data_IF_215494907917
#
_entry.id   IF_215494907917
#
_cell.length_a   1.000
_cell.length_b   1.000
_cell.length_c   1.000
_cell.angle_alpha   90.00
_cell.angle_beta   90.00
_cell.angle_gamma   90.00
#
_symmetry.space_group_name_H-M   'P 1'
#
loop_
_entity.id
_entity.type
_entity.pdbx_description
1 polymer ?
#
# COMPACT_ATOMS: atom_id res chain seq x y z
N UNK A 1 -9.29 0.65 3.11
CA UNK A 1 -9.17 1.60 2.15
C UNK A 1 -8.50 2.40 1.74
N UNK A 2 -7.40 3.53 2.82
CA UNK A 2 -6.70 4.16 2.59
C UNK A 2 -5.04 3.41 1.76
N UNK A 3 -4.96 1.91 2.21
CA UNK A 3 -3.96 1.20 2.03
C UNK A 3 -4.21 0.81 0.61
N UNK A 4 -5.53 -0.23 0.66
CA UNK A 4 -5.31 -1.02 -0.66
C UNK A 4 -6.16 -0.70 -1.90
N UNK A 5 -7.18 0.40 -1.58
CA UNK A 5 -8.15 1.39 -2.54
C UNK A 5 -7.35 2.32 -3.13
N UNK A 6 -6.61 3.20 -2.58
CA UNK A 6 -6.25 4.34 -2.23
C UNK A 6 -4.47 4.37 -2.48
N UNK A 7 -3.83 4.06 -1.68
CA UNK A 7 -1.87 4.02 -1.95
C UNK A 7 -2.05 3.04 -2.70
N UNK A 8 -1.98 1.96 -2.66
CA UNK A 8 -2.29 0.43 -3.47
C UNK A 8 -2.31 0.86 -4.99
N UNK A 9 -3.95 1.06 -5.09
CA UNK A 9 -4.40 0.20 -6.08
C UNK A 9 -4.39 1.84 -6.89
N UNK A 10 -4.57 2.74 -6.59
CA UNK A 10 -4.93 3.98 -7.24
C UNK A 10 -3.28 4.81 -7.58
N UNK A 11 -2.48 4.89 -6.40
CA UNK A 11 -1.37 5.73 -6.57
C UNK A 11 0.03 4.82 -6.88
N UNK A 12 -0.24 3.94 -6.80
CA UNK A 12 0.89 2.79 -6.69
C UNK A 12 0.81 2.23 -7.84
N UNK A 13 -0.13 1.49 -8.88
CA UNK A 13 -0.50 0.92 -9.44
C UNK A 13 -1.05 1.45 -11.03
N UNK A 14 -2.11 3.02 -10.43
CA UNK A 14 -2.52 3.10 -11.44
C UNK A 14 -3.69 2.39 -12.16
N UNK A 15 -4.31 1.66 -11.24
CA UNK A 15 -5.12 0.85 -11.94
C UNK A 15 -7.05 1.35 -12.62
N UNK A 16 -7.10 2.43 -12.01
CA UNK A 16 -8.24 2.66 -12.41
C UNK A 16 -7.84 4.67 -12.52
N UNK A 17 -8.91 5.57 -13.50
CA UNK A 17 -8.98 6.41 -13.52
C UNK A 17 -10.26 7.00 -12.70
N UNK A 18 -10.42 8.37 -11.82
CA UNK A 18 -11.21 8.78 -11.35
C UNK A 18 -11.29 10.11 -11.15
N UNK A 19 -12.52 10.75 -11.07
CA UNK A 19 -13.20 12.57 -10.81
C UNK A 19 -11.70 12.91 -9.81
N UNK A 20 -11.67 14.38 -10.26
CA UNK A 20 -10.63 14.75 -9.17
C UNK A 20 -10.87 14.88 -8.15
N UNK A 21 -12.03 15.38 -8.06
CA UNK A 21 -12.65 15.13 -6.23
C UNK A 21 -12.18 13.92 -5.71
N UNK A 22 -12.65 12.77 -5.94
CA UNK A 22 -12.39 11.79 -5.95
C UNK A 22 -10.97 11.27 -5.41
N UNK A 23 -9.88 11.66 -6.38
CA UNK A 23 -8.99 12.24 -5.97
C UNK A 23 -8.29 12.30 -4.48
N UNK A 24 -8.45 13.46 -4.55
CA UNK A 24 -8.51 14.43 -3.54
C UNK A 24 -8.97 13.67 -1.95
N UNK A 25 -10.17 13.12 -1.96
CA UNK A 25 -10.69 12.24 -0.80
C UNK A 25 -9.66 10.72 -0.67
N UNK A 26 -9.11 10.64 -2.05
CA UNK A 26 -8.43 9.16 -1.83
C UNK A 26 -6.77 9.38 -1.25
N UNK A 27 -5.79 10.52 -1.91
CA UNK A 27 -5.30 11.18 -0.85
C UNK A 27 -5.50 11.47 0.12
N UNK A 28 -6.61 12.04 0.78
CA UNK A 28 -6.26 11.90 2.00
C UNK A 28 -7.00 10.73 3.18
N UNK A 29 -7.20 9.45 2.67
CA UNK A 29 -8.02 8.27 3.00
C UNK A 29 -6.18 7.74 3.15
N UNK A 30 -5.56 7.61 1.95
CA UNK A 30 -4.24 7.48 2.13
C UNK A 30 -3.27 8.10 2.95
N UNK A 31 -3.11 9.36 3.04
CA UNK A 31 -3.08 10.03 4.14
C UNK A 31 -2.99 9.27 5.69
N UNK A 32 -3.92 8.81 5.93
CA UNK A 32 -4.86 8.53 7.06
C UNK A 32 -4.44 6.81 7.43
N UNK A 33 -4.20 6.15 6.24
CA UNK A 33 -4.41 5.01 6.87
C UNK A 33 -2.71 4.29 6.15
N UNK A 34 -1.66 5.42 5.59
CA UNK A 34 -0.51 4.85 5.10
C UNK A 34 0.93 4.99 6.01
N UNK A 35 1.73 4.29 5.14
CA UNK A 35 2.81 3.68 6.28
C UNK A 35 3.88 4.83 5.17
N UNK A 36 3.54 6.12 5.86
CA UNK A 36 4.28 7.74 5.14
C UNK A 36 3.61 8.19 4.43
N UNK A 37 4.17 9.48 3.79
CA UNK A 37 3.53 9.83 2.62
C UNK A 37 3.48 9.23 1.28
N UNK A 38 2.35 9.60 0.37
CA UNK A 38 2.11 8.85 -0.38
C UNK A 38 3.10 8.71 -1.69
N UNK A 39 4.19 9.10 -1.43
CA UNK A 39 5.38 9.30 -2.52
C UNK A 39 6.09 8.25 -2.00
N UNK A 40 6.67 8.14 -0.07
CA UNK A 40 7.65 7.37 -0.04
C UNK A 40 6.87 6.08 -0.40
N UNK A 41 5.78 5.76 0.20
CA UNK A 41 4.76 4.08 -0.19
C UNK A 41 4.76 4.35 -1.70
N UNK A 42 4.39 4.61 -2.78
CA UNK A 42 4.55 4.46 -4.03
C UNK A 42 5.75 4.02 -4.67
N UNK A 43 6.73 5.13 -3.90
CA UNK A 43 8.17 4.71 -4.63
C UNK A 43 8.96 2.75 -3.86
N UNK A 44 8.63 2.90 -2.60
CA UNK A 44 8.77 1.36 -1.87
C UNK A 44 8.07 0.21 -2.40
N UNK A 45 6.67 0.73 -2.83
CA UNK A 45 5.92 -0.69 -3.48
C UNK A 45 6.47 -1.08 -4.92
N UNK A 46 6.74 0.28 -5.73
CA UNK A 46 7.24 -0.20 -7.11
C UNK A 46 8.66 -0.93 -7.25
N UNK A 47 9.80 -0.66 -6.00
CA UNK A 47 10.78 -0.86 -6.13
C UNK A 47 10.34 -2.49 -5.88
N UNK A 48 9.43 -2.74 -4.69
CA UNK A 48 9.18 -4.39 -4.31
C UNK A 48 8.64 -4.89 -5.62
N UNK A 49 8.13 -4.58 -6.35
CA UNK A 49 7.13 -5.29 -7.57
C UNK A 49 8.59 -5.13 -8.75
N UNK A 50 9.49 -4.58 -8.80
CA UNK A 50 10.60 -4.54 -9.82
C UNK A 50 11.79 -5.73 -9.31
N UNK A 51 11.86 -5.75 -8.04
CA UNK A 51 13.15 -6.58 -6.68
C UNK A 51 12.11 -7.89 -6.07
N UNK A 52 11.54 -7.59 -6.38
CA UNK A 52 10.38 -8.63 -5.57
C UNK A 52 11.29 -10.10 -5.14
N UNK A 53 11.51 -10.47 -3.94
CA UNK A 53 12.21 -11.40 -3.64
C UNK A 53 13.45 -11.68 -4.00
N UNK A 54 14.26 -10.82 -4.16
CA UNK A 54 15.77 -10.22 -4.17
C UNK A 54 16.48 -9.24 -3.02
N UNK A 55 17.73 -9.10 -2.68
CA UNK A 55 18.54 -9.00 -1.92
C UNK A 55 18.32 -7.38 -1.88
N UNK A 56 17.61 -6.77 -3.13
CA UNK A 56 17.45 -5.64 -3.10
C UNK A 56 15.38 -5.20 -3.22
N UNK A 57 15.49 -6.17 -2.56
CA UNK A 57 13.60 -6.12 -1.94
C UNK A 57 13.39 -5.37 -1.03
N UNK A 58 12.95 -4.30 -0.73
CA UNK A 58 12.72 -3.01 1.22
C UNK A 58 12.23 -4.34 1.58
N UNK A 59 11.49 -5.19 1.66
CA UNK A 59 11.08 -5.89 3.01
C UNK A 59 11.09 -7.38 2.30
N UNK A 60 11.30 -7.93 1.37
CA UNK A 60 11.64 -9.49 1.10
C UNK A 60 11.73 -10.41 2.64
N UNK A 61 10.71 -10.98 2.83
CA UNK A 61 10.69 -12.10 4.02
C UNK A 61 11.68 -13.17 3.78
N UNK A 62 12.31 -13.68 2.41
CA UNK A 62 13.66 -14.45 2.41
C UNK A 62 14.63 -13.95 2.47
N UNK A 63 14.85 -12.62 3.22
CA UNK A 63 16.10 -11.76 3.37
C UNK A 63 16.09 -11.34 4.53
N UNK A 64 14.55 -10.45 5.55
CA UNK A 64 14.30 -10.02 6.14
C UNK A 64 14.35 -11.10 7.32
N UNK A 65 14.06 -10.19 8.72
CA UNK A 65 13.14 -10.92 9.82
C UNK A 65 12.11 -10.20 9.90
N UNK A 66 10.79 -11.27 10.76
CA UNK A 66 9.06 -10.60 10.39
C UNK A 66 9.76 -9.41 11.16
N UNK A 67 10.74 -8.80 12.14
CA UNK A 67 9.86 -7.90 12.88
C UNK A 67 10.35 -6.77 11.54
N UNK A 68 11.14 -7.20 11.04
CA UNK A 68 11.56 -5.75 9.70
C UNK A 68 10.61 -5.84 8.86
N UNK A 69 9.90 -6.94 8.50
CA UNK A 69 9.42 -7.23 7.30
C UNK A 69 7.87 -5.94 7.66
N UNK A 70 7.38 -6.60 9.24
CA UNK A 70 6.20 -5.75 9.66
C UNK A 70 6.83 -4.70 10.14
N UNK A 71 7.74 -3.97 10.48
CA UNK A 71 7.89 -2.61 10.87
C UNK A 71 9.04 -2.19 10.84
N UNK A 72 10.01 -2.55 10.72
CA UNK A 72 11.46 -1.86 10.46
C UNK A 72 11.43 -0.95 9.03
N UNK A 73 11.55 -1.52 7.99
CA UNK A 73 11.21 -1.29 6.75
C UNK A 73 10.45 0.43 7.01
N UNK A 74 9.41 0.50 7.40
CA UNK A 74 8.67 1.82 7.51
C UNK A 74 9.34 2.96 7.91
N UNK A 75 10.34 2.32 8.80
CA UNK A 75 11.39 3.72 9.29
C UNK A 75 12.45 4.11 8.44
N UNK A 76 12.87 5.61 8.68
CA UNK A 76 13.86 5.30 7.88
C UNK A 76 15.39 4.92 8.49
N UNK A 77 15.59 4.08 7.38
CA UNK A 77 17.10 3.26 8.29
C UNK A 77 17.96 3.45 7.75
N UNK A 78 19.15 4.42 8.24
CA UNK A 78 19.88 5.67 7.85
C UNK A 78 20.62 5.02 6.40
N UNK A 79 20.99 3.75 6.23
CA UNK A 79 21.48 3.32 5.13
C UNK A 79 20.74 2.63 3.62
N UNK A 80 18.95 2.23 4.07
CA UNK A 80 18.88 2.01 2.71
C UNK A 80 18.04 3.26 2.46
N UNK A 81 17.54 4.30 2.96
CA UNK A 81 16.94 5.70 2.94
C UNK A 81 18.03 6.20 1.71
N UNK A 82 19.58 6.22 1.96
CA UNK A 82 20.56 6.79 0.92
C UNK A 82 20.74 5.38 -0.22
N UNK A 83 20.05 4.35 0.33
CA UNK A 83 20.64 2.83 -1.28
C UNK A 83 19.31 3.52 -1.71
N UNK A 84 18.66 3.78 -1.69
CA UNK A 84 17.05 4.19 -2.52
C UNK A 84 17.13 5.78 -3.35
N UNK A 85 17.79 6.42 -2.64
CA UNK A 85 18.12 7.69 -3.27
C UNK A 85 19.14 7.35 -4.14
N UNK A 86 19.92 5.97 -4.01
CA UNK A 86 20.67 6.20 -5.76
C UNK A 86 20.20 5.16 -6.69
N UNK A 87 19.46 4.75 -6.04
CA UNK A 87 18.92 3.78 -7.34
C UNK A 87 17.76 5.10 -8.44
N UNK A 88 18.14 4.56 -9.54
CA UNK A 88 17.59 6.03 -10.65
C UNK A 88 16.22 5.63 -10.81
N UNK A 89 15.74 4.67 -10.72
CA UNK A 89 14.36 4.77 -10.87
C UNK A 89 13.76 5.41 -9.50
N UNK A 90 14.01 4.83 -8.17
CA UNK A 90 13.20 5.77 -7.49
C UNK A 90 13.31 7.11 -7.28
N UNK A 91 14.40 7.72 -8.10
CA UNK A 91 15.08 8.76 -7.75
C UNK A 91 14.37 9.62 -9.20
N UNK A 92 13.81 9.31 -10.10
CA UNK A 92 13.05 9.68 -10.99
C UNK A 92 11.59 9.60 -10.74
N UNK A 93 10.94 8.60 -10.42
CA UNK A 93 9.62 8.72 -9.83
C UNK A 93 9.29 10.00 -9.04
N UNK A 94 10.25 9.50 -7.82
CA UNK A 94 10.12 11.04 -6.54
C UNK A 94 10.21 12.31 -7.36
N UNK A 95 10.95 12.49 -8.24
CA UNK A 95 11.12 13.79 -8.55
C UNK A 95 9.95 14.12 -9.60
N UNK A 96 9.23 13.00 -10.35
CA UNK A 96 8.37 13.39 -11.24
C UNK A 96 7.14 13.19 -10.22
N UNK A 97 7.17 13.21 -8.95
CA UNK A 97 5.53 13.14 -8.47
C UNK A 97 5.78 14.43 -7.49
N UNK A 98 7.16 14.92 -7.49
CA UNK A 98 7.21 15.82 -6.75
C UNK A 98 7.13 17.12 -7.60
N UNK A 99 6.74 17.11 -8.63
CA UNK A 99 6.42 18.30 -9.48
C UNK A 99 4.68 18.38 -9.65
N UNK A 100 3.79 17.45 -9.36
CA UNK A 100 2.25 17.28 -8.94
C UNK A 100 2.34 18.23 -8.04
N UNK A 101 1.40 18.61 -7.83
CA UNK A 101 0.68 20.25 -6.82
C UNK A 101 0.21 18.43 -5.94
N UNK A 102 -0.45 18.16 -6.30
CA UNK A 102 -1.27 17.38 -4.94
C UNK A 102 -0.14 16.22 -4.72
N UNK A 103 0.48 15.26 -4.74
CA UNK A 103 1.70 14.57 -4.32
C UNK A 103 2.18 15.54 -3.74
N UNK A 104 2.93 17.02 -3.76
CA UNK A 104 3.78 17.91 -2.99
C UNK A 104 2.90 17.98 -1.72
N UNK A 105 1.86 18.35 -2.18
CA UNK A 105 0.63 19.01 -0.81
C UNK A 105 0.59 17.49 0.02
N UNK A 106 0.19 17.11 -0.07
CA UNK A 106 0.05 15.55 0.30
C UNK A 106 1.36 15.47 1.30
N UNK A 107 2.42 15.47 0.87
CA UNK A 107 3.54 14.87 1.05
C UNK A 107 4.09 16.01 2.11
N UNK A 108 4.20 17.22 1.89
CA UNK A 108 4.59 18.28 3.34
C UNK A 108 3.12 18.48 4.23
N UNK A 109 2.29 18.01 3.71
CA UNK A 109 1.66 18.25 5.10
C UNK A 109 0.87 16.54 5.76
N UNK A 110 1.71 15.22 5.73
CA UNK A 110 1.05 14.13 5.69
C UNK A 110 0.73 13.98 7.44
N UNK A 111 1.75 14.28 8.09
CA UNK A 111 2.19 15.06 9.80
C UNK A 111 0.73 15.21 10.32
N UNK A 112 0.96 16.93 9.79
CA UNK A 112 -0.12 17.91 9.68
C UNK A 112 -1.09 17.42 9.89
N UNK A 113 -2.02 16.39 8.61
CA UNK A 113 -3.13 16.16 7.89
C UNK A 113 -3.49 14.85 9.26
N UNK A 114 -2.59 13.89 9.58
CA UNK A 114 -2.83 13.00 10.76
C UNK A 114 -3.32 13.12 12.27
N UNK A 115 -1.64 14.51 12.44
CA UNK A 115 -1.99 15.04 14.16
C UNK A 115 -3.63 15.70 14.42
N UNK A 116 -3.71 16.48 13.29
CA UNK A 116 -5.01 17.38 12.77
C UNK A 116 -6.29 16.32 12.79
N UNK A 117 -6.87 15.22 12.49
CA UNK A 117 -7.61 14.44 12.58
C UNK A 117 -7.32 13.56 13.38
N UNK A 118 -6.53 13.38 13.78
CA UNK A 118 -6.84 12.53 15.02
C UNK A 118 -7.27 13.85 16.54
N UNK A 119 -6.79 14.77 16.21
CA UNK A 119 -6.74 15.94 17.78
C UNK A 119 -8.39 16.49 17.33
N UNK A 120 -9.08 16.38 16.23
CA UNK A 120 -10.48 16.85 16.14
C UNK A 120 -11.19 15.43 16.33
N UNK A 121 -10.98 14.15 16.13
CA UNK A 121 -11.50 13.33 16.55
C UNK A 121 -11.35 12.76 18.42
N UNK A 122 -10.62 13.44 19.13
CA UNK A 122 -10.47 13.35 20.25
C UNK A 122 -11.00 14.32 20.76
N UNK A 123 -11.16 15.55 20.26
CA UNK A 123 -11.81 16.76 20.82
C UNK A 123 -13.48 16.47 20.71
N UNK A 124 -13.79 15.48 19.91
CA UNK A 124 -15.34 15.01 19.68
C UNK A 124 -15.89 14.24 20.22
N UNK A 125 -14.90 13.04 21.09
CA UNK A 125 -14.64 12.35 21.89
C UNK A 125 -13.46 11.30 21.57
N UNK A 126 -12.71 11.12 22.77
CA UNK A 126 -11.81 10.18 22.61
C UNK A 126 -11.83 8.76 22.20
N UNK A 127 -13.06 8.09 22.42
CA UNK A 127 -12.98 6.82 21.75
C UNK A 127 -13.39 7.00 20.35
N UNK A 128 -13.93 7.85 19.71
CA UNK A 128 -13.26 8.23 18.18
C UNK A 128 -11.88 7.95 17.70
N UNK A 129 -10.41 9.02 18.67
CA UNK A 129 -9.49 8.90 18.47
C UNK A 129 -8.95 7.03 18.73
N UNK A 130 -9.29 6.26 19.72
CA UNK A 130 -9.14 5.15 20.07
C UNK A 130 -9.24 4.25 19.21
N UNK A 131 -10.34 4.03 18.45
CA UNK A 131 -11.57 3.57 17.18
C UNK A 131 -10.88 3.88 16.12
N UNK A 132 -9.77 5.00 15.78
CA UNK A 132 -9.08 5.61 14.48
C UNK A 132 -7.34 4.72 14.80
N UNK A 133 -6.76 4.93 16.08
CA UNK A 133 -5.55 4.05 16.32
C UNK A 133 -5.89 2.86 16.19
N UNK A 134 -6.58 2.27 16.50
CA UNK A 134 -7.16 1.03 16.55
C UNK A 134 -6.83 0.02 15.17
N UNK A 135 -7.66 0.92 14.06
CA UNK A 135 -7.76 0.84 13.21
C UNK A 135 -6.63 0.62 12.11
N UNK A 136 -6.35 1.99 12.72
CA UNK A 136 -4.34 2.36 12.08
C UNK A 136 -3.73 1.24 12.29
N UNK A 137 -3.48 0.43 13.65
CA UNK A 137 -2.90 -0.61 13.79
C UNK A 137 -3.00 -1.72 13.13
N UNK A 138 -4.52 -2.28 12.88
CA UNK A 138 -5.21 -3.31 12.30
C UNK A 138 -4.71 -2.94 11.07
N UNK A 139 -4.81 -2.25 10.26
CA UNK A 139 -4.60 -1.99 8.81
C UNK A 139 -3.11 -2.03 8.47
N UNK A 140 -1.82 -0.84 9.66
CA UNK A 140 -0.50 -1.54 9.63
C UNK A 140 -0.09 -2.85 9.40
N UNK A 141 -0.37 -3.71 10.94
CA UNK A 141 -0.51 -5.16 10.64
C UNK A 141 -0.79 -5.85 9.55
N UNK A 142 -1.81 -5.96 8.99
CA UNK A 142 -2.54 -6.11 7.74
C UNK A 142 -1.36 -6.50 6.56
N UNK A 143 -0.92 -5.12 6.21
CA UNK A 143 -0.21 -4.71 5.10
C UNK A 143 1.29 -5.65 5.70
N UNK A 144 1.58 -5.21 6.47
CA UNK A 144 3.14 -6.56 6.83
C UNK A 144 2.74 -8.25 7.09
N UNK A 145 1.27 -8.65 7.59
CA UNK A 145 1.15 -9.76 6.85
C UNK A 145 1.09 -10.29 5.64
N UNK A 146 0.49 -9.21 4.88
CA UNK A 146 0.25 -9.90 3.56
C UNK A 146 1.86 -9.66 2.53
N UNK A 147 2.70 -8.71 3.08
CA UNK A 147 4.57 -8.99 2.80
C UNK A 147 4.99 -9.91 3.32
N UNK A 148 5.05 -10.78 4.51
CA UNK A 148 5.54 -11.72 4.95
C UNK A 148 5.05 -13.00 4.78
N UNK A 149 3.21 -13.56 4.81
CA UNK A 149 2.86 -13.94 4.44
C UNK A 149 2.71 -14.71 3.50
N UNK A 150 2.31 -13.73 2.55
CA UNK A 150 1.77 -13.89 0.76
C UNK A 150 3.48 -14.35 0.50
N UNK A 151 4.54 -14.10 0.93
CA UNK A 151 5.92 -14.36 0.09
C UNK A 151 6.78 -15.76 0.72
N UNK A 152 5.47 -16.26 1.65
CA UNK A 152 6.18 -17.60 2.51
C UNK A 152 4.88 -18.89 2.14
N UNK A 153 4.06 -18.51 2.18
CA UNK A 153 2.94 -19.52 2.25
C UNK A 153 1.22 -18.94 1.56
N UNK A 154 0.79 -20.14 0.36
CA UNK A 154 -0.67 -20.10 0.44
C UNK A 154 -0.31 -20.70 -1.25
N UNK A 155 -1.28 -20.84 -2.41
CA UNK A 155 -1.41 -21.68 -3.39
C UNK A 155 -1.13 -19.82 -3.97
N UNK A 156 -0.58 -20.87 -5.37
CA UNK A 156 -0.76 -20.30 -6.98
C UNK A 156 -1.15 -20.22 -7.76
N UNK A 157 -1.71 -19.43 -8.55
CA UNK A 157 -2.77 -19.50 -9.52
C UNK A 157 -1.86 -18.88 -11.19
N UNK A 158 -0.87 -18.16 -10.47
CA UNK A 158 0.26 -18.06 -11.80
C UNK A 158 1.33 -18.31 -11.34
N UNK A 159 2.30 -18.61 -12.23
CA UNK A 159 3.85 -18.69 -12.34
C UNK A 159 4.32 -17.38 -12.60
N UNK A 160 5.14 -16.82 -11.35
CA UNK A 160 6.16 -15.75 -11.06
C UNK A 160 7.52 -15.45 -10.99
N UNK A 161 8.18 -14.92 -11.09
CA UNK A 161 10.07 -14.80 -10.55
C UNK A 161 9.53 -14.71 -9.38
N UNK A 162 9.26 -14.04 -8.30
CA UNK A 162 8.76 -14.16 -7.12
C UNK A 162 8.55 -15.21 -6.84
N UNK A 163 8.41 -15.64 -5.15
CA UNK A 163 7.48 -16.42 -4.26
C UNK A 163 6.49 -16.01 -3.90
N UNK A 164 5.91 -15.11 -4.74
CA UNK A 164 4.39 -14.81 -4.40
C UNK A 164 3.28 -15.89 -4.18
N UNK A 165 2.81 -15.78 -3.26
CA UNK A 165 1.28 -16.58 -3.21
C UNK A 165 -0.14 -16.37 -3.16
N UNK A 166 -1.11 -16.97 -3.23
CA UNK A 166 -2.13 -16.33 -2.58
C UNK A 166 -2.79 -16.93 -1.36
N UNK A 167 -3.06 -16.12 -0.21
CA UNK A 167 -3.37 -16.68 1.31
C UNK A 167 -4.51 -16.24 1.38
N UNK A 168 -5.44 -17.88 1.72
CA UNK A 168 -7.06 -17.92 1.70
C UNK A 168 -7.22 -16.90 2.75
N UNK A 169 -6.83 -16.74 4.01
CA UNK A 169 -6.59 -15.79 5.30
C UNK A 169 -7.02 -14.57 5.04
N UNK A 170 -5.68 -14.15 4.57
CA UNK A 170 -5.44 -12.61 4.03
C UNK A 170 -5.72 -11.88 3.18
N UNK A 171 -6.29 -13.04 1.93
CA UNK A 171 -7.32 -12.90 1.18
C UNK A 171 -8.84 -12.48 1.29
N UNK A 172 -9.42 -13.21 2.64
CA UNK A 172 -10.79 -12.57 3.05
C UNK A 172 -11.01 -11.47 4.15
N UNK A 173 -10.03 -12.09 4.76
CA UNK A 173 -9.77 -10.78 6.02
C UNK A 173 -9.18 -9.16 5.99
N UNK A 174 -8.45 -9.66 4.88
CA UNK A 174 -7.69 -8.59 4.05
C UNK A 174 -8.96 -7.95 2.72
N UNK A 175 -10.02 -8.16 2.19
CA UNK A 175 -10.59 -7.88 1.91
C UNK A 175 -10.04 -7.95 0.45
N UNK A 176 -9.61 -8.97 0.02
CA UNK A 176 -8.79 -9.09 -1.40
C UNK A 176 -7.22 -8.97 -1.78
N UNK A 177 -6.97 -8.12 -0.71
CA UNK A 177 -5.36 -7.54 -1.04
C UNK A 177 -4.53 -9.02 -0.35
N UNK A 178 -4.94 -10.16 -0.04
CA UNK A 178 -4.07 -11.15 -0.05
C UNK A 178 -4.25 -12.14 -0.81
N UNK A 179 -4.91 -11.49 -2.27
CA UNK A 179 -4.63 -12.33 -3.48
C UNK A 179 -3.57 -12.12 -4.09
N UNK A 180 -2.25 -12.07 -3.32
CA UNK A 180 -0.89 -11.61 -3.99
C UNK A 180 -0.12 -11.93 -5.20
N UNK A 181 0.02 -13.14 -5.67
CA UNK A 181 0.22 -14.17 -6.32
C UNK A 181 -0.39 -13.44 -7.47
N UNK A 182 -2.05 -13.51 -7.41
CA UNK A 182 -3.02 -12.66 -8.88
C UNK A 182 -2.28 -11.16 -8.98
N UNK A 183 -2.18 -10.53 -8.31
CA UNK A 183 -1.46 -9.08 -8.04
C UNK A 183 -0.50 -8.76 -8.48
N UNK A 184 1.06 -9.35 -8.41
CA UNK A 184 2.55 -9.71 -8.78
C UNK A 184 1.96 -10.09 -10.26
N UNK A 185 1.13 -11.31 -10.87
CA UNK A 185 0.95 -11.57 -11.65
C UNK A 185 0.93 -10.15 -12.82
N UNK A 186 -0.45 -10.09 -12.43
CA UNK A 186 -1.02 -8.98 -13.05
C UNK A 186 -1.53 -7.61 -12.16
N UNK A 187 -0.48 -6.82 -12.15
CA UNK A 187 -0.14 -5.48 -11.07
C UNK A 187 -0.92 -4.42 -11.84
N UNK A 188 -1.42 -3.94 -12.87
CA UNK A 188 -2.26 -3.34 -13.55
C UNK A 188 -3.29 -4.21 -13.62
N UNK A 189 -3.93 -4.98 -13.05
CA UNK A 189 -5.76 -5.08 -12.55
C UNK A 189 -6.32 -4.75 -11.78
N UNK A 190 -7.32 -4.02 -11.95
CA UNK A 190 -8.20 -3.68 -10.93
C UNK A 190 -8.57 -4.69 -9.93
N UNK A 191 -9.41 -5.71 -10.02
CA UNK A 191 -10.43 -7.00 -9.48
C UNK A 191 -9.07 -8.01 -9.69
N UNK A 192 -8.45 -8.30 -8.64
CA UNK A 192 -7.66 -9.33 -8.38
C UNK A 192 -8.37 -10.98 -8.41
N UNK A 193 -9.60 -10.98 -8.64
CA UNK A 193 -10.18 -11.93 -8.39
C UNK A 193 -9.90 -12.96 -9.68
N UNK A 194 -9.63 -14.23 -9.64
CA UNK A 194 -9.09 -15.30 -10.33
C UNK A 194 -9.62 -16.76 -10.15
N UNK A 195 -10.21 -16.72 -9.03
CA UNK A 195 -11.58 -18.25 -8.89
C UNK A 195 -12.49 -17.73 -7.75
N UNK A 196 -13.78 -18.09 -8.17
CA UNK A 196 -15.11 -17.63 -7.49
C UNK A 196 -14.80 -17.60 -6.17
N UNK A 197 -13.68 -18.13 -5.33
CA UNK A 197 -13.90 -17.62 -3.79
C UNK A 197 -13.03 -16.85 -3.47
N UNK A 198 -12.07 -16.22 -4.35
CA UNK A 198 -11.39 -15.00 -4.31
C UNK A 198 -11.84 -13.86 -4.37
N UNK A 199 -12.95 -13.66 -3.61
CA UNK A 199 -13.39 -12.14 -3.76
C UNK A 199 -13.05 -11.00 -3.10
N UNK A 200 -12.62 -9.63 -4.16
CA UNK A 200 -11.83 -8.63 -4.16
C UNK A 200 -12.64 -7.37 -3.73
N UNK A 201 -12.78 -7.22 -2.25
CA UNK A 201 -14.09 -5.94 -2.02
C UNK A 201 -13.28 -4.82 -2.21
N UNK A 202 -11.85 -4.81 -2.11
CA UNK A 202 -11.00 -3.50 -2.25
C UNK A 202 -10.98 -3.60 -4.34
N UNK A 203 -10.87 -3.70 -5.03
CA UNK A 203 -11.25 -3.98 -6.31
C UNK A 203 -12.39 -3.58 -6.65
N UNK A 204 -13.34 -4.30 -5.86
CA UNK A 204 -14.91 -3.38 -6.51
C UNK A 204 -15.19 -2.61 -6.06
N UNK A 205 -14.61 -2.12 -5.00
CA UNK A 205 -14.66 -0.56 -4.27
C UNK A 205 -14.26 0.35 -5.42
N UNK A 206 -12.90 0.23 -6.27
CA UNK A 206 -11.95 0.62 -6.70
C UNK A 206 -13.11 1.04 -8.14
N UNK A 207 -13.36 0.01 -8.72
CA UNK A 207 -14.46 -0.07 -9.98
C UNK A 207 -15.77 0.29 -9.69
N UNK A 208 -15.81 0.64 -8.61
CA UNK A 208 -17.33 1.73 -8.46
C UNK A 208 -17.24 3.37 -8.55
N UNK A 209 -16.11 3.58 -7.91
CA UNK A 209 -15.20 5.35 -8.28
C UNK A 209 -14.65 5.14 -9.07
N UNK A 210 -14.08 4.39 -10.40
CA UNK A 210 -13.90 4.26 -11.80
C UNK A 210 -14.34 5.57 -12.62
N UNK A 211 -14.01 6.38 -13.01
CA UNK A 211 -14.31 7.71 -13.95
C UNK A 211 -14.97 6.40 -15.40
N UNK A 212 -16.29 6.75 -15.77
CA UNK A 212 -17.24 6.04 -16.62
C UNK A 212 -16.75 7.19 -18.07
N UNK A 213 -16.61 6.58 -19.27
CA UNK A 213 -16.58 7.41 -20.50
C UNK A 213 -18.09 8.37 -20.44
#
# INVERSE_FOLDING_TARGET
MGNGVAAHRYFAHGQFETYTPIRWILGFLSTLGAIGPITFWVIQHKAHHLRADTTNDPHSPKYNSWFYVFYAWTFPQGNNEQEYLQDRYAKRLAVQMMRDPFYLFFHNHHYKIILTFSLILALIDPAYFLMYALAYCVDFFRLGAVNYWCHRSGYRNFETEDATTNNLLLGWLGMGFGWHNNHHAHPGRLILQHRWWEIDVEGYIGWLITKRP
#
